data_IF_456313586741
#
_entry.id   IF_456313586741
#
_cell.length_a   1.000
_cell.length_b   1.000
_cell.length_c   1.000
_cell.angle_alpha   90.00
_cell.angle_beta   90.00
_cell.angle_gamma   90.00
#
_symmetry.space_group_name_H-M   'P 1'
#
loop_
_entity.id
_entity.type
_entity.pdbx_description
1 polymer ?
#
# COMPACT_ATOMS: atom_id res chain seq x y z
N UNK A 1 -36.55 26.82 -7.74
CA UNK A 1 -35.07 25.70 -7.97
C UNK A 1 -35.50 24.84 -6.52
N UNK A 2 -35.82 23.31 -6.76
CA UNK A 2 -36.22 22.54 -5.85
C UNK A 2 -34.65 22.15 -5.60
N UNK A 3 -34.30 22.14 -4.65
CA UNK A 3 -32.43 21.86 -3.95
C UNK A 3 -32.80 19.99 -4.50
N UNK A 4 -31.96 19.16 -4.97
CA UNK A 4 -31.86 18.04 -5.23
C UNK A 4 -31.43 17.49 -4.15
N UNK A 5 -32.38 16.64 -3.32
CA UNK A 5 -31.69 16.09 -2.05
C UNK A 5 -30.59 14.87 -2.51
N UNK A 6 -29.35 15.11 -2.34
CA UNK A 6 -28.40 14.20 -2.46
C UNK A 6 -29.01 13.24 -1.41
N UNK A 7 -29.09 11.95 -2.43
CA UNK A 7 -29.20 10.62 -1.38
C UNK A 7 -27.90 10.56 -0.57
N UNK A 8 -28.78 10.97 0.93
CA UNK A 8 -27.75 10.43 2.28
C UNK A 8 -27.76 8.59 2.42
N UNK A 9 -27.55 7.72 1.70
CA UNK A 9 -27.36 6.93 1.93
C UNK A 9 -25.49 6.35 2.17
N UNK A 10 -25.41 7.34 3.47
CA UNK A 10 -24.39 7.04 3.80
C UNK A 10 -23.76 6.06 3.75
N UNK A 11 -22.11 5.26 2.60
CA UNK A 11 -21.61 4.21 2.90
C UNK A 11 -20.89 3.68 4.32
N UNK A 12 -21.31 4.45 5.39
CA UNK A 12 -21.38 4.18 7.06
C UNK A 12 -22.75 2.87 7.29
N UNK A 13 -23.91 3.38 6.30
CA UNK A 13 -24.61 1.94 7.37
C UNK A 13 -24.51 1.00 6.43
N UNK A 14 -24.21 0.89 5.04
CA UNK A 14 -23.46 -0.15 4.42
C UNK A 14 -22.33 -0.78 4.66
N UNK A 15 -21.55 -0.10 5.43
CA UNK A 15 -20.32 -0.38 5.92
C UNK A 15 -20.30 -1.03 7.13
N UNK A 16 -21.25 -0.83 8.10
CA UNK A 16 -22.26 -1.74 9.60
C UNK A 16 -22.85 -3.38 8.83
N UNK A 17 -23.36 -3.24 7.65
CA UNK A 17 -24.02 -4.66 6.62
C UNK A 17 -22.43 -5.10 6.52
N UNK A 18 -21.99 -4.56 5.81
CA UNK A 18 -20.78 -5.38 4.63
C UNK A 18 -19.76 -5.84 5.86
N UNK A 19 -19.62 -5.05 6.83
CA UNK A 19 -18.59 -5.97 8.39
C UNK A 19 -19.17 -7.29 8.82
N UNK A 20 -20.53 -7.11 8.87
CA UNK A 20 -21.54 -8.57 9.34
C UNK A 20 -21.24 -9.62 8.22
N UNK A 21 -20.87 -9.32 7.12
CA UNK A 21 -20.37 -10.19 5.92
C UNK A 21 -19.29 -10.78 5.80
N UNK A 22 -18.08 -10.21 6.05
CA UNK A 22 -16.79 -10.41 6.38
C UNK A 22 -16.07 -10.65 7.92
N UNK A 23 -16.95 -11.65 8.45
CA UNK A 23 -16.66 -11.93 9.64
C UNK A 23 -15.97 -13.37 9.52
N UNK A 24 -16.68 -14.09 8.25
CA UNK A 24 -15.89 -15.25 8.46
C UNK A 24 -14.62 -15.11 7.48
N UNK A 25 -13.65 -16.14 7.98
CA UNK A 25 -11.95 -16.03 7.69
C UNK A 25 -12.16 -16.48 6.19
N UNK A 26 -12.65 -16.60 5.34
CA UNK A 26 -12.84 -16.71 4.11
C UNK A 26 -11.99 -15.65 3.18
N UNK A 27 -12.19 -14.30 2.92
CA UNK A 27 -11.43 -13.35 2.66
C UNK A 27 -9.88 -13.17 2.67
N UNK A 28 -9.56 -13.55 3.95
CA UNK A 28 -8.32 -13.91 4.82
C UNK A 28 -7.57 -14.81 3.23
N UNK A 29 -8.22 -15.62 3.64
CA UNK A 29 -7.78 -17.42 2.81
C UNK A 29 -7.44 -16.64 1.12
N UNK A 30 -8.64 -15.88 0.85
CA UNK A 30 -8.02 -15.83 -0.54
C UNK A 30 -7.02 -14.69 -1.20
N UNK A 31 -7.22 -13.83 -0.05
CA UNK A 31 -5.78 -12.74 -0.07
C UNK A 31 -4.31 -13.13 -0.37
N UNK A 32 -4.66 -13.91 0.58
CA UNK A 32 -3.27 -14.69 1.04
C UNK A 32 -2.54 -16.32 0.27
N UNK A 33 -3.61 -16.92 -0.37
CA UNK A 33 -3.60 -18.04 -1.52
C UNK A 33 -2.66 -17.75 -2.17
N UNK A 34 -2.63 -16.59 -3.46
CA UNK A 34 -1.77 -16.38 -4.01
C UNK A 34 -0.17 -15.69 -3.73
N UNK A 35 -0.18 -15.27 -2.78
CA UNK A 35 1.28 -14.96 -2.18
C UNK A 35 1.48 -15.85 -1.21
N UNK A 36 2.80 -16.53 -1.59
CA UNK A 36 3.27 -17.43 -1.08
C UNK A 36 4.35 -17.03 0.19
N UNK A 37 4.48 -16.13 -0.13
CA UNK A 37 5.72 -15.35 1.02
C UNK A 37 4.72 -14.54 2.39
N UNK A 38 3.52 -14.18 1.96
CA UNK A 38 2.60 -13.50 2.90
C UNK A 38 2.04 -14.93 4.00
N UNK A 39 2.02 -16.24 3.36
CA UNK A 39 1.80 -17.27 3.86
C UNK A 39 2.59 -17.73 4.92
N UNK A 40 4.14 -17.55 4.35
CA UNK A 40 5.19 -17.99 5.01
C UNK A 40 5.13 -17.08 6.25
N UNK A 41 4.76 -16.00 6.47
CA UNK A 41 4.91 -14.47 7.46
C UNK A 41 4.32 -15.41 8.43
N UNK A 42 4.85 -15.29 9.97
CA UNK A 42 3.84 -15.70 11.00
C UNK A 42 3.10 -14.74 11.35
N UNK A 43 1.89 -14.76 11.38
CA UNK A 43 0.94 -13.63 11.70
C UNK A 43 0.55 -13.70 13.20
N UNK A 44 1.23 -12.05 14.34
CA UNK A 44 0.73 -12.00 15.28
C UNK A 44 -0.59 -11.08 15.54
N UNK A 45 -2.16 -12.33 16.37
CA UNK A 45 -3.02 -12.17 16.39
C UNK A 45 -3.45 -11.07 18.04
N UNK A 46 -2.65 -11.19 18.73
CA UNK A 46 -2.17 -10.70 19.74
C UNK A 46 -2.20 -9.32 19.94
N UNK A 47 -1.96 -8.41 18.93
CA UNK A 47 -1.93 -7.14 18.52
C UNK A 47 -3.55 -6.32 19.18
N UNK A 48 -3.38 -5.74 20.61
CA UNK A 48 -4.71 -5.29 20.90
C UNK A 48 -4.37 -3.45 21.32
N UNK A 49 -5.18 -2.66 20.82
CA UNK A 49 -4.71 -1.24 21.14
C UNK A 49 -4.51 -0.16 20.27
N UNK A 50 -4.28 0.77 20.30
CA UNK A 50 -3.28 1.61 19.16
C UNK A 50 -2.00 1.48 18.88
N UNK A 51 -1.06 1.04 20.30
CA UNK A 51 0.37 0.58 19.67
C UNK A 51 0.76 -0.43 21.14
N UNK A 52 1.99 -1.34 20.22
CA UNK A 52 2.14 -2.26 20.84
C UNK A 52 4.01 -2.43 21.05
N UNK A 53 4.47 -2.03 22.12
CA UNK A 53 5.67 -1.69 22.57
C UNK A 53 6.55 -3.13 22.22
N UNK A 54 7.23 -3.60 21.75
CA UNK A 54 8.36 -5.01 21.85
C UNK A 54 9.57 -4.49 22.26
N UNK A 55 10.00 -4.81 23.43
CA UNK A 55 11.32 -5.09 24.04
C UNK A 55 12.55 -5.68 22.93
N UNK A 56 13.26 -5.15 22.76
CA UNK A 56 14.86 -5.36 22.26
C UNK A 56 15.85 -5.10 23.02
N UNK A 57 17.01 -6.22 23.02
CA UNK A 57 18.02 -6.01 23.57
C UNK A 57 19.04 -5.84 22.20
N UNK A 58 19.34 -4.86 22.23
CA UNK A 58 20.53 -4.37 21.32
C UNK A 58 21.94 -4.09 21.50
N UNK A 59 22.21 -4.36 22.57
CA UNK A 59 23.77 -4.59 23.05
C UNK A 59 23.96 -5.54 23.93
N UNK A 60 24.98 -6.69 23.89
CA UNK A 60 24.94 -7.28 25.08
C UNK A 60 26.13 -6.83 26.21
N UNK A 61 25.82 -7.08 27.65
CA UNK A 61 26.93 -6.55 28.33
C UNK A 61 28.54 -7.13 27.90
N UNK A 62 28.93 -6.15 27.69
CA UNK A 62 30.97 -6.89 27.36
C UNK A 62 31.41 -6.79 28.73
N UNK A 63 32.58 -7.25 28.92
CA UNK A 63 33.60 -7.42 30.07
C UNK A 63 34.61 -8.97 30.11
N UNK A 64 34.69 -8.78 29.13
CA UNK A 64 35.40 -10.42 28.96
C UNK A 64 37.31 -9.93 28.82
N UNK A 65 37.86 -10.57 29.69
CA UNK A 65 39.11 -10.16 29.54
C UNK A 65 39.74 -11.83 30.23
N UNK A 66 41.24 -11.91 30.27
CA UNK A 66 41.97 -12.86 30.40
C UNK A 66 42.69 -12.55 31.87
N UNK A 67 42.58 -11.60 32.54
CA UNK A 67 42.58 -11.05 33.59
C UNK A 67 41.07 -10.09 34.33
N UNK A 68 41.10 -10.14 35.76
CA UNK A 68 39.86 -10.23 36.41
C UNK A 68 39.75 -8.81 36.22
N UNK A 69 40.79 -7.77 36.55
CA UNK A 69 40.93 -6.20 36.29
C UNK A 69 40.51 -5.43 35.09
N UNK A 70 41.26 -5.97 34.06
CA UNK A 70 40.53 -5.94 33.23
C UNK A 70 39.56 -5.94 32.61
N UNK A 71 38.87 -7.25 33.03
CA UNK A 71 37.26 -7.91 32.63
C UNK A 71 36.59 -6.85 33.40
N UNK A 72 36.71 -6.06 34.67
CA UNK A 72 36.04 -5.73 35.41
C UNK A 72 35.93 -3.54 34.81
N UNK A 73 37.22 -3.61 34.40
CA UNK A 73 37.43 -2.17 33.61
C UNK A 73 36.60 -2.22 32.47
N UNK A 74 36.48 -3.18 31.48
CA UNK A 74 35.67 -2.90 30.32
C UNK A 74 34.10 -3.80 30.39
N UNK A 75 33.66 -3.48 31.93
CA UNK A 75 32.51 -4.14 32.11
C UNK A 75 31.37 -3.04 31.39
N UNK A 76 30.44 -3.25 30.31
CA UNK A 76 29.25 -1.99 30.11
C UNK A 76 28.21 -3.52 30.59
N UNK A 77 26.88 -2.80 30.86
CA UNK A 77 25.66 -3.04 30.94
C UNK A 77 25.16 -3.27 29.25
N UNK A 78 24.35 -4.30 29.39
CA UNK A 78 23.07 -4.62 28.31
C UNK A 78 22.44 -2.75 28.06
N UNK A 79 22.40 -2.71 26.64
CA UNK A 79 21.58 -1.76 26.45
C UNK A 79 19.90 -2.44 25.76
N UNK A 80 19.10 -1.84 26.66
CA UNK A 80 17.42 -1.92 26.16
C UNK A 80 16.98 -1.25 25.21
N UNK A 81 15.82 -1.26 24.05
CA UNK A 81 15.15 -0.69 22.98
C UNK A 81 14.10 -0.81 23.09
N UNK A 82 12.66 -0.64 22.54
CA UNK A 82 11.37 -0.63 22.33
C UNK A 82 11.40 -0.46 20.96
N UNK A 83 10.48 -1.14 20.48
CA UNK A 83 9.93 -0.98 18.91
C UNK A 83 8.57 -0.90 19.15
N UNK A 84 8.08 0.87 18.86
CA UNK A 84 6.38 0.70 19.00
C UNK A 84 5.97 0.49 17.86
N UNK A 85 5.33 -0.57 17.96
CA UNK A 85 4.32 -1.12 16.49
C UNK A 85 3.03 -0.34 16.74
N UNK A 86 2.97 1.15 15.66
CA UNK A 86 1.66 1.65 15.41
C UNK A 86 1.00 0.65 14.56
N UNK A 87 -0.63 1.06 14.83
CA UNK A 87 -1.60 0.26 13.69
C UNK A 87 -2.04 0.53 12.43
N UNK A 88 -1.64 0.71 11.37
CA UNK A 88 -1.73 1.43 10.41
C UNK A 88 -3.42 0.24 9.61
N UNK A 89 -4.31 1.03 9.11
CA UNK A 89 -5.31 0.62 8.10
C UNK A 89 -5.15 0.71 6.80
N UNK A 90 -5.45 -0.13 5.96
CA UNK A 90 -6.04 -0.44 4.60
C UNK A 90 -7.54 -0.73 4.17
N UNK A 91 -7.78 0.05 2.86
CA UNK A 91 -9.10 -0.12 2.67
C UNK A 91 -9.11 -0.20 1.46
N UNK A 92 -10.06 -1.66 1.17
CA UNK A 92 -10.22 -1.42 -0.84
C UNK A 92 -11.92 -1.04 -0.70
N UNK A 93 -12.00 -0.23 -1.24
CA UNK A 93 -13.48 -0.39 -1.73
C UNK A 93 -13.93 -0.36 -3.37
N UNK A 94 -15.39 -1.53 -3.04
CA UNK A 94 -15.47 -2.18 -4.49
C UNK A 94 -16.99 -1.00 -4.17
N UNK A 95 -17.23 -0.83 -5.17
CA UNK A 95 -18.63 0.35 -6.09
C UNK A 95 -18.91 -0.93 -7.04
N UNK A 96 -20.55 -0.92 -6.83
CA UNK A 96 -21.40 -1.57 -8.03
C UNK A 96 -22.60 -0.58 -8.45
N UNK A 97 -22.71 -0.07 -9.45
CA UNK A 97 -23.86 0.57 -9.74
C UNK A 97 -25.08 0.14 -9.47
N UNK A 98 -26.16 0.93 -9.51
CA UNK A 98 -27.69 0.53 -8.67
C UNK A 98 -28.16 0.10 -9.98
N UNK A 99 -28.09 0.55 -11.27
CA UNK A 99 -28.51 0.36 -12.51
C UNK A 99 -28.18 -1.47 -12.46
N UNK A 100 -26.87 -1.76 -12.36
CA UNK A 100 -26.60 -2.71 -12.53
C UNK A 100 -27.22 -4.17 -11.67
N UNK A 101 -27.51 -3.36 -10.41
CA UNK A 101 -28.50 -4.10 -9.61
C UNK A 101 -29.74 -4.38 -10.14
N UNK A 102 -30.30 -3.20 -10.22
CA UNK A 102 -31.34 -3.33 -10.89
C UNK A 102 -32.07 -4.45 -11.81
N UNK A 103 -31.05 -4.30 -13.37
CA UNK A 103 -30.85 -5.12 -14.20
C UNK A 103 -30.91 -6.54 -13.95
N UNK A 104 -30.41 -6.81 -12.55
CA UNK A 104 -29.89 -8.53 -12.47
C UNK A 104 -31.07 -8.75 -11.45
N UNK A 105 -32.13 -8.10 -11.30
CA UNK A 105 -33.25 -8.15 -10.35
C UNK A 105 -34.48 -9.54 -11.05
N UNK A 106 -33.99 -9.73 -11.90
CA UNK A 106 -35.01 -10.91 -13.21
C UNK A 106 -33.58 -11.82 -13.36
N UNK A 107 -32.70 -11.44 -13.03
CA UNK A 107 -31.49 -13.18 -12.92
C UNK A 107 -30.33 -12.47 -11.57
N UNK A 108 -31.26 -13.46 -10.61
CA UNK A 108 -30.35 -13.36 -8.97
C UNK A 108 -29.01 -13.67 -9.55
N UNK A 109 -28.74 -15.25 -10.22
CA UNK A 109 -27.49 -15.54 -10.45
C UNK A 109 -26.06 -14.67 -11.07
N UNK A 110 -26.64 -13.88 -12.08
CA UNK A 110 -25.85 -12.25 -12.42
C UNK A 110 -25.51 -11.89 -11.78
N UNK A 111 -26.30 -11.69 -10.11
CA UNK A 111 -25.63 -10.28 -9.78
C UNK A 111 -24.97 -10.35 -8.97
N UNK A 112 -25.31 -12.07 -8.26
CA UNK A 112 -24.13 -12.82 -7.04
C UNK A 112 -23.08 -13.14 -7.65
N UNK A 113 -22.88 -13.33 -8.85
CA UNK A 113 -21.65 -13.62 -9.95
C UNK A 113 -20.98 -12.14 -10.15
N UNK A 114 -21.31 -11.23 -10.64
CA UNK A 114 -20.74 -9.55 -10.54
C UNK A 114 -20.48 -9.19 -9.08
N UNK A 115 -21.18 -9.55 -8.12
CA UNK A 115 -20.54 -8.50 -6.88
C UNK A 115 -19.10 -10.10 -6.45
N UNK A 116 -19.50 -11.11 -6.58
CA UNK A 116 -18.59 -11.87 -5.62
C UNK A 116 -17.37 -11.31 -6.75
N UNK A 117 -17.21 -11.55 -8.04
CA UNK A 117 -16.11 -11.09 -9.13
C UNK A 117 -15.42 -10.14 -8.31
N UNK A 118 -16.35 -8.79 -8.42
CA UNK A 118 -15.90 -7.76 -8.17
C UNK A 118 -15.04 -7.70 -7.00
N UNK A 119 -15.76 -8.35 -5.68
CA UNK A 119 -14.76 -8.74 -4.45
C UNK A 119 -13.88 -8.98 -4.51
N UNK A 120 -13.76 -10.12 -5.31
CA UNK A 120 -12.59 -11.20 -4.96
C UNK A 120 -11.72 -10.29 -5.64
N UNK A 121 -11.25 -9.43 -7.22
CA UNK A 121 -10.86 -8.93 -7.37
C UNK A 121 -10.50 -7.39 -6.66
N UNK A 122 -11.21 -7.04 -5.57
CA UNK A 122 -10.95 -5.96 -4.36
C UNK A 122 -10.04 -6.73 -3.61
N UNK A 123 -10.02 -7.65 -3.51
CA UNK A 123 -9.20 -8.35 -2.02
C UNK A 123 -8.43 -9.28 -3.16
N UNK A 124 -8.07 -9.19 -4.20
CA UNK A 124 -6.61 -9.68 -4.76
C UNK A 124 -5.68 -8.12 -4.67
N UNK A 125 -6.54 -7.34 -5.46
CA UNK A 125 -5.55 -5.87 -5.23
C UNK A 125 -5.25 -5.71 -4.08
N UNK A 126 -5.75 -6.11 -2.97
CA UNK A 126 -5.57 -5.62 -1.86
C UNK A 126 -4.30 -6.51 -1.29
N UNK A 127 -4.27 -7.67 -1.50
CA UNK A 127 -3.37 -8.92 -1.29
C UNK A 127 -1.59 -8.39 -1.73
N UNK A 128 -2.18 -8.13 -3.11
CA UNK A 128 -0.81 -7.70 -4.12
C UNK A 128 -0.06 -6.39 -3.47
N UNK A 129 -1.07 -5.60 -2.62
CA UNK A 129 -0.35 -4.12 -2.28
C UNK A 129 0.35 -4.65 -1.33
N UNK A 130 -0.20 -5.62 -0.76
CA UNK A 130 0.16 -5.88 0.78
C UNK A 130 1.65 -6.75 0.46
N UNK A 131 1.77 -7.35 -0.40
CA UNK A 131 3.07 -7.97 -0.91
C UNK A 131 3.75 -7.13 -1.56
N UNK A 132 3.69 -6.38 -2.65
CA UNK A 132 4.33 -5.20 -3.08
C UNK A 132 5.56 -4.73 -1.90
N UNK A 133 4.69 -4.36 -0.39
CA UNK A 133 4.79 -3.09 0.43
C UNK A 133 5.72 -4.19 1.43
N UNK A 134 5.77 -5.31 1.24
CA UNK A 134 6.82 -6.02 1.95
C UNK A 134 8.07 -6.20 1.74
N UNK A 135 8.32 -6.16 0.52
CA UNK A 135 9.73 -6.17 0.00
C UNK A 135 10.20 -4.69 -0.74
N UNK A 136 9.41 -3.26 -0.53
CA UNK A 136 9.79 -2.50 -0.47
C UNK A 136 10.33 -1.36 0.74
N UNK A 137 11.04 -0.61 0.41
CA UNK A 137 11.17 0.26 2.17
C UNK A 137 10.20 1.32 2.84
N UNK A 138 10.33 1.43 4.06
CA UNK A 138 9.02 1.37 4.72
C UNK A 138 7.62 3.06 4.13
N UNK A 139 8.32 3.54 3.27
CA UNK A 139 8.05 4.67 2.54
C UNK A 139 7.11 4.71 1.73
N UNK A 140 5.98 3.52 1.49
CA UNK A 140 5.18 3.11 0.68
C UNK A 140 6.05 3.32 -0.87
N UNK A 141 7.15 3.35 -1.44
CA UNK A 141 7.48 3.72 -2.92
C UNK A 141 7.42 2.27 -3.57
N UNK A 142 7.15 2.70 -4.55
CA UNK A 142 6.66 1.57 -5.32
C UNK A 142 7.72 1.82 -6.91
N UNK A 143 8.35 3.09 -6.74
CA UNK A 143 9.02 3.30 -7.96
C UNK A 143 9.87 4.51 -8.00
N UNK A 144 10.89 4.99 -9.11
CA UNK A 144 11.67 5.97 -8.81
C UNK A 144 11.83 6.75 -10.02
N UNK A 145 11.56 7.76 -10.66
CA UNK A 145 11.66 8.74 -11.41
C UNK A 145 12.77 8.78 -12.49
N UNK A 146 13.10 8.27 -13.68
CA UNK A 146 14.11 7.81 -13.77
C UNK A 146 14.84 9.08 -14.65
N UNK A 147 14.57 9.33 -15.41
CA UNK A 147 14.73 10.71 -16.09
C UNK A 147 14.09 12.01 -15.72
N UNK A 148 14.45 12.86 -15.86
CA UNK A 148 13.84 14.47 -15.93
C UNK A 148 12.49 14.68 -16.48
N UNK A 149 11.63 14.45 -15.41
CA UNK A 149 10.42 14.69 -16.31
C UNK A 149 10.14 15.81 -17.47
N UNK A 150 9.35 15.16 -18.68
CA UNK A 150 9.43 15.86 -19.84
C UNK A 150 8.53 16.32 -20.03
N UNK A 151 7.74 17.43 -21.08
CA UNK A 151 6.45 17.70 -20.84
C UNK A 151 5.81 16.62 -21.98
N UNK A 152 5.46 15.32 -21.73
CA UNK A 152 4.55 14.48 -21.93
C UNK A 152 4.01 13.57 -20.93
N UNK A 153 3.11 12.47 -21.05
CA UNK A 153 2.45 11.10 -20.32
C UNK A 153 3.15 10.30 -19.75
N UNK A 154 4.68 10.12 -20.58
CA UNK A 154 5.27 8.97 -19.98
C UNK A 154 6.48 9.59 -19.05
N UNK A 155 6.38 8.43 -18.47
CA UNK A 155 7.22 8.79 -17.61
C UNK A 155 8.05 7.35 -17.70
N UNK A 156 9.74 7.62 -17.38
CA UNK A 156 10.68 6.50 -17.22
C UNK A 156 10.81 6.33 -15.74
N UNK A 157 10.86 5.15 -15.76
CA UNK A 157 11.58 4.32 -14.23
C UNK A 157 13.08 4.51 -14.72
N UNK A 158 13.79 4.76 -13.17
CA UNK A 158 14.80 4.33 -12.87
C UNK A 158 15.39 3.18 -12.93
N UNK A 159 14.13 1.93 -13.17
CA UNK A 159 14.42 0.46 -12.43
C UNK A 159 13.71 -0.06 -13.43
N UNK A 160 14.13 -0.85 -14.64
CA UNK A 160 13.14 -1.55 -15.32
C UNK A 160 11.84 -2.80 -14.45
N UNK A 161 12.88 -3.22 -13.42
CA UNK A 161 11.65 -4.14 -12.45
C UNK A 161 11.00 -3.45 -12.28
N UNK A 162 10.72 -2.15 -11.94
CA UNK A 162 9.57 -1.16 -11.03
C UNK A 162 8.64 -1.19 -11.68
N UNK A 163 8.27 -1.39 -12.94
CA UNK A 163 7.24 -1.43 -13.98
C UNK A 163 6.36 -2.54 -13.43
N UNK A 164 6.78 -3.70 -12.87
CA UNK A 164 5.93 -4.94 -12.00
C UNK A 164 5.03 -4.38 -11.11
N UNK A 165 5.28 -3.15 -10.70
CA UNK A 165 4.59 -2.95 -9.15
C UNK A 165 3.28 -2.19 -9.86
N UNK A 166 3.16 -1.20 -11.25
CA UNK A 166 2.49 -0.57 -11.42
C UNK A 166 1.16 -1.36 -12.10
N UNK A 167 -0.08 -0.60 -11.79
CA UNK A 167 -1.14 -1.59 -12.73
C UNK A 167 -2.02 -0.30 -13.12
N UNK A 168 -2.80 -0.72 -14.30
CA UNK A 168 -3.55 0.51 -14.81
C UNK A 168 -4.59 0.39 -14.05
N UNK A 169 -5.06 1.97 -14.02
CA UNK A 169 -6.10 2.78 -13.36
C UNK A 169 -5.35 2.95 -11.84
N UNK A 170 -4.26 2.98 -11.40
CA UNK A 170 -3.24 2.89 -10.45
C UNK A 170 -3.56 4.54 -10.26
N UNK A 171 -3.67 5.12 -8.44
CA UNK A 171 -3.38 6.22 -8.69
C UNK A 171 -1.72 6.66 -7.67
N UNK A 172 -1.16 7.47 -8.57
CA UNK A 172 0.23 7.78 -7.70
C UNK A 172 0.34 9.03 -7.72
N UNK A 173 1.16 9.39 -6.63
CA UNK A 173 1.73 11.07 -6.03
C UNK A 173 2.82 10.75 -5.90
N UNK A 174 3.77 11.95 -6.59
CA UNK A 174 5.31 11.81 -6.50
C UNK A 174 5.81 12.69 -4.77
N UNK A 175 7.17 11.86 -4.37
CA UNK A 175 7.38 12.75 -2.68
C UNK A 175 9.36 12.77 -3.36
N UNK A 176 9.60 13.70 -2.24
CA UNK A 176 11.35 14.00 -2.56
C UNK A 176 11.86 13.20 -1.70
N UNK A 177 11.31 12.27 -0.68
CA UNK A 177 12.16 11.53 -0.11
C UNK A 177 11.40 10.02 0.16
N UNK A 178 12.27 9.14 0.62
CA UNK A 178 11.11 7.53 0.96
C UNK A 178 10.57 7.20 2.52
N UNK A 179 11.20 7.87 3.43
CA UNK A 179 10.76 7.66 4.88
C UNK A 179 9.91 9.16 5.61
N UNK A 180 9.84 10.22 5.21
CA UNK A 180 9.39 11.68 5.20
C UNK A 180 9.05 12.56 4.38
N UNK A 181 9.27 12.36 3.18
CA UNK A 181 9.01 13.27 1.72
C UNK A 181 8.06 13.94 1.84
N UNK A 182 8.02 15.43 1.52
CA UNK A 182 7.58 16.36 0.80
C UNK A 182 6.49 15.67 -0.27
N UNK A 183 5.40 15.36 -0.22
CA UNK A 183 5.11 15.53 -1.33
C UNK A 183 4.79 16.47 -2.48
N UNK A 184 5.46 16.21 -3.94
CA UNK A 184 5.12 17.53 -4.98
C UNK A 184 3.79 17.50 -5.09
N UNK A 185 3.57 18.79 -5.42
CA UNK A 185 2.44 19.92 -5.78
C UNK A 185 1.10 19.54 -4.27
N UNK A 186 1.57 19.63 -3.36
CA UNK A 186 1.09 19.21 -2.68
C UNK A 186 -0.17 17.69 -2.76
N UNK A 187 0.54 16.61 -3.22
CA UNK A 187 -0.26 15.59 -3.64
C UNK A 187 -0.93 15.23 -4.52
N UNK A 188 -0.90 16.30 -5.84
CA UNK A 188 -1.21 15.93 -7.03
C UNK A 188 -1.29 14.34 -7.60
N UNK A 189 -1.91 14.08 -7.93
CA UNK A 189 -2.11 12.63 -8.11
C UNK A 189 -2.17 12.35 -10.14
N UNK A 190 -1.70 11.65 -10.26
CA UNK A 190 -1.75 11.16 -11.67
C UNK A 190 -2.56 9.46 -11.40
N UNK A 191 -2.78 9.26 -12.44
CA UNK A 191 -3.47 7.96 -12.50
C UNK A 191 -2.51 7.59 -13.84
N UNK A 192 -2.41 6.30 -13.67
CA UNK A 192 -1.46 5.25 -14.34
C UNK A 192 -2.63 4.49 -16.00
N UNK A 193 -2.47 4.53 -17.13
CA UNK A 193 -2.97 4.47 -17.94
C UNK A 193 -2.75 3.41 -18.43
N UNK A 194 -1.25 3.52 -18.82
CA UNK A 194 -0.30 2.24 -19.68
C UNK A 194 0.53 1.86 -18.76
N UNK A 195 1.25 0.54 -18.89
CA UNK A 195 2.09 -0.25 -18.46
C UNK A 195 2.99 -0.95 -19.42
N UNK A 196 4.09 0.02 -19.94
CA UNK A 196 5.05 -0.78 -20.84
C UNK A 196 5.89 -1.97 -19.96
N UNK A 197 5.86 -2.98 -19.81
CA UNK A 197 6.27 -4.30 -19.72
C UNK A 197 7.53 -4.46 -20.31
N UNK A 198 7.62 -4.38 -21.81
CA UNK A 198 8.36 -5.38 -22.53
C UNK A 198 9.43 -4.65 -23.09
N UNK A 199 9.63 -3.17 -23.19
CA UNK A 199 10.04 -2.22 -23.34
C UNK A 199 11.42 -2.08 -23.28
N UNK A 200 12.92 -1.89 -23.85
CA UNK A 200 13.73 -1.35 -23.32
C UNK A 200 13.58 0.26 -22.49
N UNK A 201 12.16 0.59 -22.80
CA UNK A 201 12.20 1.85 -21.91
C UNK A 201 11.63 2.12 -20.78
N UNK A 202 11.11 0.79 -19.93
CA UNK A 202 10.76 0.68 -18.24
C UNK A 202 9.34 2.19 -18.24
N UNK A 203 8.91 2.41 -19.41
CA UNK A 203 7.65 3.95 -19.32
C UNK A 203 6.16 3.28 -18.70
N UNK A 204 5.95 4.32 -18.04
CA UNK A 204 4.39 3.59 -17.92
C UNK A 204 3.84 5.49 -18.00
N UNK A 205 2.74 5.30 -18.88
CA UNK A 205 1.86 6.29 -19.51
C UNK A 205 0.68 6.51 -18.35
N UNK A 206 1.07 8.28 -18.08
CA UNK A 206 -0.26 8.66 -17.39
C UNK A 206 -0.49 9.45 -17.71
N UNK A 207 -2.26 9.94 -16.66
CA UNK A 207 -3.20 10.47 -17.67
C UNK A 207 -3.20 11.61 -17.65
N UNK A 208 -2.01 12.51 -17.04
CA UNK A 208 -1.38 13.98 -17.50
C UNK A 208 -0.23 14.09 -17.80
N UNK A 209 0.50 15.25 -18.63
CA UNK A 209 2.12 15.82 -18.56
C UNK A 209 2.52 15.70 -16.66
N UNK A 210 3.29 14.96 -16.99
CA UNK A 210 4.13 15.51 -15.48
C UNK A 210 4.93 16.39 -15.20
N UNK A 211 5.07 17.73 -16.36
CA UNK A 211 5.25 18.70 -16.04
C UNK A 211 3.64 19.76 -15.22
N UNK A 212 2.94 19.00 -15.25
CA UNK A 212 1.31 19.62 -14.31
C UNK A 212 1.68 19.21 -12.96
N UNK A 213 2.53 18.48 -12.82
CA UNK A 213 2.75 18.22 -11.10
C UNK A 213 4.12 19.05 -10.78
N UNK A 214 4.34 19.94 -9.66
CA UNK A 214 5.47 21.14 -9.80
C UNK A 214 6.58 20.63 -8.93
N UNK A 215 7.56 20.34 -9.90
CA UNK A 215 8.49 20.29 -8.71
C UNK A 215 9.49 18.67 -8.83
N UNK A 216 8.71 17.68 -9.54
CA UNK A 216 8.97 15.99 -9.90
C UNK A 216 10.57 16.47 -10.81
N UNK A 217 11.42 15.70 -9.96
CA UNK A 217 12.63 15.72 -10.64
C UNK A 217 12.82 14.33 -10.98
N UNK A 218 13.90 13.99 -11.40
CA UNK A 218 14.80 12.80 -11.67
C UNK A 218 15.25 12.07 -10.07
N UNK A 219 15.02 10.86 -9.32
CA UNK A 219 14.96 10.61 -8.44
C UNK A 219 13.94 10.61 -7.00
N UNK A 220 13.01 11.42 -7.93
CA UNK A 220 11.92 11.76 -6.89
C UNK A 220 11.16 9.71 -6.88
N UNK A 221 10.40 9.67 -5.55
CA UNK A 221 10.36 8.54 -5.28
C UNK A 221 8.57 8.82 -5.92
N UNK A 222 8.40 7.34 -6.48
CA UNK A 222 6.40 7.36 -6.77
C UNK A 222 6.07 6.38 -5.93
N UNK A 223 5.01 7.08 -5.29
CA UNK A 223 3.63 5.83 -4.43
C UNK A 223 2.55 6.19 -4.54
N UNK A 224 1.81 4.68 -4.40
CA UNK A 224 -0.01 4.98 -4.88
C UNK A 224 -0.14 5.89 -3.60
N UNK A 225 -1.04 7.39 -4.34
CA UNK A 225 -1.90 7.71 -3.45
C UNK A 225 -2.64 7.05 -2.40
N UNK A 226 -2.35 8.08 -0.92
CA UNK A 226 -2.87 7.04 -0.07
C UNK A 226 -1.87 6.64 1.06
N UNK A 227 -0.58 6.25 0.83
CA UNK A 227 0.52 5.05 1.28
C UNK A 227 1.11 5.97 1.87
N UNK A 228 0.66 7.21 1.94
CA UNK A 228 2.23 8.05 2.83
C UNK A 228 2.14 8.39 3.97
#
# INVERSE_FOLDING_TARGET
>A
TMAEATPATTLTAWDDALKQYYIDKKPMDVAYSDHPFLQMVPKNTRFRGKNMPLPIIYARPQGRSATFATAQSNATSSSLGEFLLTRVKNYAVVTVDGETIEASKGNEYAFLEALTTETDLGLKTLGDTLSRQMFRSQSGSIGVVGATPAANTNLDLATDADSLNFEVGMKVVFTDSTSTGSLRDSGAALSVVAVDRMAASNQITLSGNLNSVSGVASGDFIVPEGDL
#
